data_IF_467065254214
#
_entry.id   IF_467065254214
#
_cell.length_a   1.000
_cell.length_b   1.000
_cell.length_c   1.000
_cell.angle_alpha   90.00
_cell.angle_beta   90.00
_cell.angle_gamma   90.00
#
_symmetry.space_group_name_H-M   'P 1'
#
loop_
_entity.id
_entity.type
_entity.pdbx_description
1 polymer ?
#
# COMPACT_ATOMS: atom_id res chain seq x y z
N UNK A 1 -11.46 9.35 8.38
CA UNK A 1 -12.25 10.56 9.66
C UNK A 1 -12.77 11.09 8.42
N UNK A 2 -12.31 11.01 6.57
CA UNK A 2 -12.92 12.43 5.73
C UNK A 2 -14.58 11.71 5.60
N UNK A 3 -14.97 10.16 5.83
CA UNK A 3 -15.85 10.10 5.58
C UNK A 3 -17.55 10.14 6.96
N UNK A 4 -16.79 10.24 8.04
CA UNK A 4 -17.44 11.14 8.68
C UNK A 4 -17.74 12.23 8.60
N UNK A 5 -16.86 13.34 8.28
CA UNK A 5 -17.50 14.90 7.79
C UNK A 5 -18.68 14.64 6.34
N UNK A 6 -18.27 14.40 5.67
CA UNK A 6 -19.09 13.68 4.72
C UNK A 6 -20.84 13.45 5.27
N UNK A 7 -20.84 12.45 5.70
CA UNK A 7 -22.12 12.29 6.56
C UNK A 7 -22.81 12.95 7.45
N UNK A 8 -21.90 13.99 7.98
CA UNK A 8 -22.52 15.21 8.96
C UNK A 8 -23.54 16.17 7.86
N UNK A 9 -23.15 16.43 6.70
CA UNK A 9 -23.73 17.24 5.62
C UNK A 9 -25.48 16.76 5.44
N UNK A 10 -25.87 15.31 4.85
CA UNK A 10 -26.92 15.56 5.05
C UNK A 10 -27.87 15.67 6.06
N UNK A 11 -27.32 14.95 7.15
CA UNK A 11 -28.07 15.34 8.49
C UNK A 11 -28.18 16.95 8.78
N UNK A 12 -27.27 17.64 8.66
CA UNK A 12 -27.65 19.00 9.02
C UNK A 12 -28.44 19.38 8.03
N UNK A 13 -28.55 19.26 6.70
CA UNK A 13 -29.41 19.83 5.40
C UNK A 13 -30.78 19.23 5.89
N UNK A 14 -30.90 17.85 6.28
CA UNK A 14 -32.16 17.16 6.92
C UNK A 14 -32.88 18.41 7.81
N UNK A 15 -32.04 18.87 8.77
CA UNK A 15 -32.34 19.17 10.31
C UNK A 15 -32.73 20.94 9.79
N UNK A 16 -32.08 21.44 9.14
CA UNK A 16 -32.14 22.33 8.56
C UNK A 16 -33.88 22.63 7.15
N UNK A 17 -34.08 21.46 7.25
CA UNK A 17 -35.17 21.36 6.32
C UNK A 17 -34.83 21.91 4.50
N UNK A 18 -33.60 21.84 4.66
CA UNK A 18 -33.04 22.37 2.91
C UNK A 18 -34.05 21.23 1.59
N UNK A 19 -33.80 22.03 0.23
CA UNK A 19 -34.40 20.99 -0.63
C UNK A 19 -34.22 19.38 -0.56
N UNK A 20 -34.62 18.00 -0.76
CA UNK A 20 -34.07 17.04 -1.15
C UNK A 20 -33.34 17.17 -2.55
N UNK A 21 -33.35 17.74 -3.64
CA UNK A 21 -32.17 18.21 -4.14
C UNK A 21 -30.92 18.16 -4.04
N UNK A 22 -30.48 18.39 -3.06
CA UNK A 22 -29.06 18.95 -2.02
C UNK A 22 -28.55 17.20 -2.49
N UNK A 23 -28.58 16.02 -2.21
CA UNK A 23 -28.51 14.55 -2.11
C UNK A 23 -28.64 14.67 -3.12
N UNK A 24 -28.62 14.75 -4.75
CA UNK A 24 -28.35 15.07 -5.96
C UNK A 24 -26.69 15.62 -5.81
N UNK A 25 -26.53 16.53 -5.36
CA UNK A 25 -25.42 17.54 -5.27
C UNK A 25 -24.70 16.47 -4.57
N UNK A 26 -24.52 16.41 -3.43
CA UNK A 26 -24.16 15.72 -2.54
C UNK A 26 -23.36 13.93 -2.81
N UNK A 27 -24.18 13.59 -3.58
CA UNK A 27 -23.57 12.24 -4.03
C UNK A 27 -23.12 12.25 -5.55
N UNK A 28 -23.18 13.29 -6.15
CA UNK A 28 -21.90 14.06 -7.29
C UNK A 28 -20.55 14.00 -6.54
N UNK A 29 -20.85 15.16 -5.51
CA UNK A 29 -19.50 15.44 -4.90
C UNK A 29 -18.77 14.66 -4.02
N UNK A 30 -19.67 13.59 -3.59
CA UNK A 30 -18.82 12.36 -3.11
C UNK A 30 -18.44 11.33 -4.07
N UNK A 31 -19.31 11.29 -5.08
CA UNK A 31 -18.83 10.03 -6.28
C UNK A 31 -17.20 10.81 -7.09
N UNK A 32 -17.16 12.00 -7.26
CA UNK A 32 -15.74 12.37 -7.32
C UNK A 32 -14.75 12.44 -6.45
N UNK A 33 -15.07 12.86 -5.05
CA UNK A 33 -14.27 12.52 -4.03
C UNK A 33 -13.42 11.03 -3.87
N UNK A 34 -14.65 10.21 -4.00
CA UNK A 34 -13.96 8.58 -4.16
C UNK A 34 -13.16 8.16 -5.18
N UNK A 35 -13.36 9.20 -6.46
CA UNK A 35 -12.89 8.71 -7.80
C UNK A 35 -11.07 9.13 -7.49
N UNK A 36 -10.97 10.64 -6.74
CA UNK A 36 -10.24 11.09 -6.52
C UNK A 36 -9.00 10.28 -5.56
N UNK A 37 -9.85 9.87 -4.47
CA UNK A 37 -8.97 8.95 -3.67
C UNK A 37 -8.10 7.59 -3.65
N UNK A 38 -9.33 7.06 -5.26
CA UNK A 38 -8.78 5.70 -5.36
C UNK A 38 -7.93 6.03 -6.66
N UNK A 39 -7.52 7.56 -7.50
CA UNK A 39 -6.72 7.74 -8.61
C UNK A 39 -5.76 7.00 -8.19
N UNK A 40 -4.86 7.05 -7.56
CA UNK A 40 -3.50 6.76 -7.15
C UNK A 40 -3.31 5.22 -7.07
N UNK A 41 -4.58 4.44 -6.58
CA UNK A 41 -4.71 2.93 -6.34
C UNK A 41 -4.92 2.43 -8.03
N UNK A 42 -5.45 3.06 -8.88
CA UNK A 42 -5.94 2.62 -10.39
C UNK A 42 -4.78 2.81 -11.08
N UNK A 43 -3.65 3.97 -10.86
CA UNK A 43 -2.46 4.31 -11.41
C UNK A 43 -2.00 3.44 -11.68
N UNK A 44 -1.92 2.85 -10.61
CA UNK A 44 -0.68 1.66 -9.66
C UNK A 44 -1.24 0.52 -10.67
N UNK A 45 -2.54 0.14 -10.08
CA UNK A 45 -3.11 -1.17 -11.47
C UNK A 45 -3.16 -0.53 -12.51
N UNK A 46 -3.45 0.29 -12.94
CA UNK A 46 -3.52 0.41 -14.49
C UNK A 46 -1.80 0.27 -15.03
N UNK A 47 -0.65 0.29 -14.49
CA UNK A 47 0.36 -0.92 -14.92
C UNK A 47 0.51 -2.35 -14.86
N UNK A 48 -0.54 -3.10 -13.97
CA UNK A 48 -0.36 -4.51 -14.01
C UNK A 48 -1.82 -5.00 -15.11
N UNK A 49 -2.36 -4.17 -15.99
CA UNK A 49 -3.02 -4.78 -17.21
C UNK A 49 -4.70 -4.99 -16.55
N UNK A 50 -4.81 -5.65 -15.40
CA UNK A 50 -5.91 -6.26 -14.71
C UNK A 50 -7.52 -5.44 -14.50
N UNK A 51 -7.36 -4.08 -14.83
CA UNK A 51 -7.86 -2.96 -14.08
C UNK A 51 -9.36 -2.42 -14.31
N UNK A 52 -9.59 -3.03 -16.13
CA UNK A 52 -10.89 -2.30 -16.33
C UNK A 52 -12.08 -2.61 -15.69
N UNK A 53 -12.06 -4.02 -15.94
CA UNK A 53 -13.48 -4.68 -14.63
C UNK A 53 -13.06 -4.26 -13.49
N UNK A 54 -11.87 -4.45 -12.62
CA UNK A 54 -12.18 -3.92 -11.28
C UNK A 54 -12.71 -2.43 -10.82
N UNK A 55 -12.35 -1.30 -11.66
CA UNK A 55 -12.57 -0.06 -11.43
C UNK A 55 -13.76 0.15 -12.04
N UNK A 56 -14.47 -0.61 -12.74
CA UNK A 56 -16.12 -0.48 -13.08
C UNK A 56 -17.05 -1.24 -12.54
N UNK A 57 -16.51 -2.35 -11.27
CA UNK A 57 -17.33 -3.14 -10.56
C UNK A 57 -17.08 -2.06 -9.18
N UNK A 58 -15.80 -1.96 -8.83
CA UNK A 58 -16.34 -1.06 -7.57
C UNK A 58 -16.99 -0.05 -7.44
N UNK A 59 -17.13 0.98 -9.05
CA UNK A 59 -18.20 2.04 -8.78
C UNK A 59 -19.38 1.87 -8.85
N UNK A 60 -19.63 0.49 -9.65
CA UNK A 60 -20.94 0.11 -9.23
C UNK A 60 -21.30 -0.09 -8.34
N UNK A 61 -21.17 -0.74 -7.43
CA UNK A 61 -21.33 -1.44 -6.00
C UNK A 61 -21.39 0.00 -4.96
N UNK A 62 -20.36 0.55 -4.71
CA UNK A 62 -20.18 1.27 -4.35
C UNK A 62 -21.04 2.63 -4.17
N UNK A 63 -21.15 2.83 -5.05
CA UNK A 63 -22.24 4.16 -5.77
C UNK A 63 -23.56 3.77 -5.15
N UNK A 64 -24.24 2.77 -5.00
CA UNK A 64 -25.98 2.63 -4.42
C UNK A 64 -25.58 2.58 -3.25
N UNK A 65 -25.12 2.02 -2.39
CA UNK A 65 -24.85 1.87 -0.81
C UNK A 65 -24.68 3.04 -0.58
N UNK A 66 -23.64 4.22 -1.14
CA UNK A 66 -23.30 5.95 -0.83
C UNK A 66 -25.03 6.57 -0.73
N UNK A 67 -25.26 6.19 -1.92
CA UNK A 67 -26.82 6.89 -2.30
C UNK A 67 -28.13 6.65 -1.18
N UNK A 68 -27.77 4.84 -0.91
CA UNK A 68 -29.14 4.72 0.60
C UNK A 68 -28.62 4.94 1.44
N UNK A 69 -27.51 5.61 1.67
CA UNK A 69 -26.98 5.96 3.19
C UNK A 69 -27.17 7.75 3.32
N UNK A 70 -27.01 8.09 2.66
CA UNK A 70 -27.08 9.28 2.42
C UNK A 70 -28.28 9.83 2.63
N UNK A 71 -29.00 9.08 1.95
CA UNK A 71 -30.93 9.36 1.59
C UNK A 71 -31.04 8.80 3.10
N UNK A 72 -30.65 7.93 3.79
CA UNK A 72 -31.45 7.68 5.59
C UNK A 72 -30.81 8.61 6.34
N UNK A 73 -29.67 9.30 6.19
CA UNK A 73 -29.38 10.43 7.27
C UNK A 73 -29.82 11.66 7.31
N UNK A 74 -29.74 11.87 5.05
CA UNK A 74 -31.18 13.44 5.31
C UNK A 74 -32.35 12.96 5.89
N UNK A 75 -33.24 12.02 5.90
CA UNK A 75 -34.05 11.62 6.69
C UNK A 75 -34.59 11.66 7.59
N UNK A 76 -33.01 11.07 8.90
CA UNK A 76 -32.64 11.28 10.16
C UNK A 76 -32.78 12.73 10.73
N UNK A 77 -31.69 13.68 9.79
CA UNK A 77 -31.77 14.95 10.16
C UNK A 77 -32.69 15.45 9.94
N UNK A 78 -34.08 15.65 9.03
CA UNK A 78 -35.25 15.99 9.13
C UNK A 78 -36.25 15.04 9.29
N UNK A 79 -36.28 14.20 10.27
CA UNK A 79 -37.08 13.67 11.50
C UNK A 79 -36.66 14.26 12.71
N UNK A 80 -35.48 14.63 12.90
CA UNK A 80 -35.03 15.66 14.39
C UNK A 80 -35.87 16.76 13.82
N UNK A 81 -35.67 17.59 13.06
CA UNK A 81 -36.51 18.93 12.79
C UNK A 81 -37.67 19.05 13.45
N UNK A 82 -39.06 17.62 13.64
CA UNK A 82 -39.51 17.90 13.86
C UNK A 82 -39.95 17.89 15.93
N UNK A 83 -39.01 17.59 16.33
CA UNK A 83 -38.51 17.48 17.53
C UNK A 83 -38.25 19.14 17.97
N UNK A 84 -37.77 19.91 17.26
CA UNK A 84 -37.46 21.09 17.52
C UNK A 84 -38.28 22.38 17.06
N UNK A 85 -38.88 21.88 16.24
CA UNK A 85 -39.72 22.65 15.50
C UNK A 85 -41.26 22.29 15.10
N UNK A 86 -42.26 23.03 15.19
CA UNK A 86 -43.83 22.59 15.03
C UNK A 86 -43.70 23.79 13.57
N UNK A 87 -44.65 23.66 12.54
CA UNK A 87 -44.77 23.66 11.35
C UNK A 87 -44.31 22.98 9.64
N UNK A 88 -44.68 22.91 9.09
CA UNK A 88 -43.93 21.58 7.90
C UNK A 88 -44.34 22.38 5.99
N UNK A 89 -42.70 23.19 5.50
CA UNK A 89 -42.07 23.23 4.66
C UNK A 89 -41.01 23.10 3.82
N UNK A 90 -40.91 21.80 3.09
CA UNK A 90 -39.64 22.46 2.48
C UNK A 90 -38.70 23.76 2.34
N UNK A 91 -37.91 24.35 2.18
CA UNK A 91 -37.24 25.16 1.70
C UNK A 91 -36.97 24.87 0.02
N UNK A 92 -37.38 25.92 -0.69
CA UNK A 92 -37.25 25.55 -2.01
C UNK A 92 -35.62 26.23 -1.90
N UNK A 93 -34.91 24.81 -3.46
CA UNK A 93 -33.21 24.91 -3.71
C UNK A 93 -33.32 26.49 -3.62
N UNK A 94 -32.11 27.01 -3.19
CA UNK A 94 -31.36 28.09 -2.96
C UNK A 94 -30.09 28.32 -3.25
N UNK A 95 -29.23 29.08 -3.10
CA UNK A 95 -28.07 29.87 -3.67
C UNK A 95 -27.60 29.10 -2.26
N UNK A 96 -28.09 29.19 -0.78
CA UNK A 96 -27.69 28.84 0.21
C UNK A 96 -27.48 27.49 0.44
N UNK A 97 -27.95 27.00 -0.14
CA UNK A 97 -27.51 25.09 -0.27
C UNK A 97 -26.23 24.68 -0.49
N UNK A 98 -25.81 26.23 -1.70
CA UNK A 98 -24.21 25.65 -2.23
C UNK A 98 -23.15 26.39 -1.13
N UNK A 99 -23.80 27.12 -0.82
CA UNK A 99 -23.07 27.48 0.69
C UNK A 99 -22.81 26.63 2.13
N UNK A 100 -23.72 25.59 1.72
CA UNK A 100 -23.90 24.48 2.89
C UNK A 100 -22.97 23.46 2.45
N UNK A 101 -22.73 23.05 1.23
CA UNK A 101 -22.07 22.17 0.36
C UNK A 101 -20.57 22.03 0.22
N UNK A 102 -20.57 23.64 -0.09
CA UNK A 102 -18.83 23.77 -0.56
C UNK A 102 -17.69 23.78 0.84
N UNK A 103 -18.15 24.28 1.76
CA UNK A 103 -17.14 23.70 3.13
C UNK A 103 -16.85 22.33 3.04
N UNK A 104 -17.29 21.49 3.03
CA UNK A 104 -17.51 20.12 2.84
C UNK A 104 -16.79 19.85 1.60
N UNK A 105 -17.35 19.76 1.05
CA UNK A 105 -16.14 19.55 -0.25
C UNK A 105 -14.72 20.30 -0.04
N UNK A 106 -14.69 21.40 0.01
CA UNK A 106 -13.38 21.48 0.04
C UNK A 106 -12.36 21.12 1.49
N UNK A 107 -13.17 20.36 2.28
CA UNK A 107 -12.24 19.92 3.72
C UNK A 107 -11.89 18.33 3.50
N UNK A 108 -12.95 18.13 2.62
CA UNK A 108 -13.44 16.27 2.53
C UNK A 108 -11.98 16.23 0.92
N UNK A 109 -11.71 16.90 0.43
CA UNK A 109 -11.12 16.76 -1.12
C UNK A 109 -9.27 17.48 0.02
N UNK A 110 -9.07 18.39 0.76
CA UNK A 110 -8.24 18.42 1.36
C UNK A 110 -7.47 17.27 2.21
N UNK A 111 -8.59 16.59 2.79
CA UNK A 111 -8.24 15.19 3.78
C UNK A 111 -7.65 14.03 2.82
N UNK A 112 -8.49 13.71 1.91
CA UNK A 112 -8.34 12.99 0.81
C UNK A 112 -6.82 13.34 0.19
N UNK A 113 -6.45 14.42 -0.27
CA UNK A 113 -5.44 14.85 -0.75
C UNK A 113 -4.54 14.68 0.32
N UNK A 114 -4.46 15.14 1.83
CA UNK A 114 -3.78 15.01 2.70
C UNK A 114 -3.27 13.51 2.81
N UNK A 115 -4.23 12.09 2.62
CA UNK A 115 -4.19 11.02 3.49
C UNK A 115 -3.12 10.77 2.43
N UNK A 116 -4.10 10.51 0.64
CA UNK A 116 -2.87 10.30 -0.53
C UNK A 116 -1.63 10.55 -0.05
N UNK A 117 -1.08 11.84 0.50
CA UNK A 117 0.32 12.58 0.31
C UNK A 117 1.10 11.60 1.52
N UNK A 118 0.52 11.43 2.76
CA UNK A 118 0.75 11.11 3.59
C UNK A 118 0.68 9.33 4.20
N UNK A 119 -0.15 9.10 3.80
CA UNK A 119 -0.40 7.29 3.54
C UNK A 119 0.63 7.03 2.46
N UNK A 120 1.42 6.54 2.81
CA UNK A 120 2.27 5.91 1.87
C UNK A 120 1.76 4.90 0.95
N UNK A 121 2.53 3.89 -0.37
CA UNK A 121 1.80 3.48 -1.05
C UNK A 121 1.29 2.39 -0.19
N UNK A 122 -0.32 2.03 0.10
CA UNK A 122 -0.34 1.06 0.71
C UNK A 122 -0.24 -0.58 0.78
N UNK A 123 0.58 -0.78 1.20
CA UNK A 123 1.23 -1.96 1.39
C UNK A 123 0.07 -3.28 0.59
N UNK A 124 0.19 -3.72 -0.42
CA UNK A 124 -0.42 -3.89 -1.48
C UNK A 124 -1.04 -5.33 -0.71
N UNK A 125 -2.55 -5.67 -0.74
CA UNK A 125 -3.03 -6.70 0.41
C UNK A 125 -3.14 -8.06 -0.71
N UNK A 126 -2.73 -7.92 -1.90
CA UNK A 126 -2.32 -8.80 -2.54
C UNK A 126 -1.06 -9.97 -1.67
N UNK A 127 0.25 -9.02 -0.68
CA UNK A 127 0.95 -9.84 -0.07
C UNK A 127 0.33 -10.89 0.86
N UNK A 128 -0.93 -10.79 1.60
CA UNK A 128 -1.98 -11.34 2.58
C UNK A 128 -2.49 -12.38 2.07
N UNK A 129 -2.68 -12.73 0.45
CA UNK A 129 -3.34 -13.68 -0.35
C UNK A 129 -2.43 -15.09 -0.80
N UNK A 130 -0.96 -14.75 -0.69
CA UNK A 130 0.13 -15.98 -0.35
C UNK A 130 0.02 -16.50 0.43
N UNK A 131 -1.00 -16.52 1.82
CA UNK A 131 -0.19 -17.70 2.99
C UNK A 131 -1.80 -18.50 3.46
N UNK A 132 -2.04 -19.04 1.73
CA UNK A 132 -3.16 -20.38 2.11
C UNK A 132 -2.65 -21.38 2.33
N UNK A 133 -1.13 -21.66 3.19
CA UNK A 133 -0.87 -22.46 3.73
C UNK A 133 -1.00 -22.05 5.26
N UNK A 134 -2.03 -22.70 5.77
CA UNK A 134 -2.97 -22.32 7.04
C UNK A 134 -1.81 -23.24 8.26
N UNK A 135 -1.22 -24.32 7.84
CA UNK A 135 -0.64 -25.38 9.07
C UNK A 135 0.58 -24.46 9.35
N UNK A 136 1.20 -24.01 8.52
CA UNK A 136 2.68 -23.24 8.61
C UNK A 136 2.64 -21.68 9.66
N UNK A 137 1.37 -21.23 9.17
CA UNK A 137 1.07 -19.68 9.98
C UNK A 137 0.76 -19.51 11.19
N UNK A 138 0.81 -20.38 12.02
CA UNK A 138 -0.21 -20.06 13.20
C UNK A 138 1.38 -20.33 14.26
N UNK A 139 2.40 -20.57 13.72
CA UNK A 139 3.75 -20.59 14.77
C UNK A 139 4.10 -20.03 13.83
N UNK A 140 4.34 -18.73 12.97
CA UNK A 140 5.06 -17.68 12.66
C UNK A 140 5.85 -16.92 14.15
N UNK A 141 6.35 -16.55 14.51
CA UNK A 141 7.37 -15.51 15.35
C UNK A 141 7.23 -14.72 14.77
N UNK A 142 7.43 -13.45 14.67
CA UNK A 142 7.77 -12.27 14.40
C UNK A 142 8.87 -11.86 14.44
N UNK A 143 10.57 -12.01 14.13
CA UNK A 143 11.85 -11.66 15.29
C UNK A 143 11.83 -10.55 14.47
N UNK A 144 12.15 -9.39 15.13
CA UNK A 144 13.11 -8.20 14.24
C UNK A 144 14.41 -8.84 14.16
N UNK A 145 14.91 -7.33 12.90
CA UNK A 145 16.69 -8.14 12.70
C UNK A 145 17.54 -7.50 13.56
N UNK A 146 18.34 -8.21 14.32
CA UNK A 146 19.52 -7.38 14.35
C UNK A 146 20.31 -6.74 14.03
N UNK A 147 20.53 -5.52 15.10
CA UNK A 147 21.64 -4.33 14.63
C UNK A 147 22.96 -4.75 14.69
N UNK A 148 23.55 -4.54 13.81
CA UNK A 148 25.00 -4.56 13.55
C UNK A 148 25.73 -3.29 13.85
N UNK A 149 26.74 -2.91 14.85
CA UNK A 149 27.20 -1.67 14.96
C UNK A 149 28.85 -1.46 13.82
N UNK A 150 29.27 -2.81 14.22
CA UNK A 150 30.25 -2.43 14.15
C UNK A 150 30.92 -3.76 12.69
N UNK A 151 31.78 -3.35 11.95
CA UNK A 151 32.28 -4.44 10.51
C UNK A 151 32.98 -5.66 11.02
N UNK A 152 33.43 -5.85 12.25
CA UNK A 152 34.18 -6.89 13.02
C UNK A 152 32.96 -7.68 13.58
N UNK A 153 32.09 -7.13 13.99
CA UNK A 153 30.59 -7.87 14.66
C UNK A 153 30.30 -8.93 13.10
N UNK A 154 29.84 -8.04 11.82
CA UNK A 154 29.30 -9.12 11.19
C UNK A 154 30.46 -9.54 10.40
N UNK A 155 31.82 -9.59 10.71
CA UNK A 155 33.21 -10.46 10.48
C UNK A 155 32.80 -11.90 10.72
N UNK A 156 32.30 -11.54 11.81
CA UNK A 156 32.30 -12.72 13.10
C UNK A 156 31.87 -13.80 12.46
N UNK A 157 30.04 -13.21 12.58
CA UNK A 157 28.89 -13.86 12.06
C UNK A 157 29.16 -14.68 10.42
N UNK A 158 29.54 -13.81 9.22
CA UNK A 158 30.18 -14.11 7.79
C UNK A 158 31.14 -15.41 8.55
N UNK A 159 32.12 -15.23 9.02
CA UNK A 159 33.45 -16.48 9.27
C UNK A 159 32.66 -17.59 10.30
N UNK A 160 32.06 -17.27 11.27
CA UNK A 160 31.69 -18.64 12.10
C UNK A 160 30.30 -18.68 12.49
N UNK A 161 29.47 -17.92 12.09
CA UNK A 161 27.82 -17.73 12.59
C UNK A 161 27.28 -19.34 11.72
N UNK A 162 26.58 -19.63 12.80
CA UNK A 162 25.66 -20.91 12.08
C UNK A 162 24.83 -20.21 10.85
N UNK A 163 23.92 -21.12 9.54
CA UNK A 163 23.40 -21.02 8.97
C UNK A 163 22.01 -20.23 8.99
N UNK A 164 21.35 -20.12 10.25
CA UNK A 164 20.48 -19.48 10.31
C UNK A 164 21.12 -17.71 10.87
N UNK A 165 22.09 -17.45 11.24
CA UNK A 165 22.53 -16.48 11.67
C UNK A 165 23.05 -15.92 10.78
N UNK A 166 23.59 -16.13 9.46
CA UNK A 166 24.34 -15.64 8.21
C UNK A 166 22.59 -15.53 7.38
N UNK A 167 21.94 -16.32 7.62
CA UNK A 167 20.86 -15.86 6.84
C UNK A 167 20.19 -14.61 7.14
N UNK A 168 20.59 -14.70 8.31
CA UNK A 168 19.63 -13.21 9.13
C UNK A 168 19.88 -12.03 9.06
N UNK A 169 21.52 -12.13 8.65
CA UNK A 169 22.87 -11.30 8.97
C UNK A 169 22.59 -10.72 7.33
N UNK A 170 22.08 -11.23 6.30
CA UNK A 170 21.90 -10.70 5.11
C UNK A 170 20.73 -9.60 4.84
N UNK A 171 19.80 -9.66 5.41
CA UNK A 171 18.72 -9.28 5.87
C UNK A 171 19.25 -7.84 7.00
N UNK A 172 19.47 -8.16 8.06
CA UNK A 172 20.21 -7.01 8.65
C UNK A 172 21.19 -6.13 8.10
N UNK A 173 21.94 -6.56 7.45
CA UNK A 173 23.11 -5.87 6.80
C UNK A 173 22.75 -4.21 5.88
N UNK A 174 21.81 -4.97 4.89
CA UNK A 174 20.82 -4.78 3.50
C UNK A 174 20.30 -3.92 4.17
N UNK A 175 19.35 -3.71 4.95
CA UNK A 175 18.18 -2.97 5.76
C UNK A 175 19.29 -1.98 6.51
N UNK A 176 20.07 -2.09 7.38
CA UNK A 176 20.28 -1.04 8.52
C UNK A 176 22.03 -0.29 8.48
N UNK A 177 22.92 -1.66 7.73
CA UNK A 177 23.77 -1.19 7.24
C UNK A 177 24.04 0.28 7.02
N UNK A 178 24.89 1.16 7.55
CA UNK A 178 25.04 2.62 6.93
C UNK A 178 25.87 2.56 5.11
N UNK A 179 27.13 1.94 5.35
CA UNK A 179 28.25 1.56 3.76
C UNK A 179 27.26 0.54 3.37
N UNK A 180 26.43 1.22 2.08
CA UNK A 180 25.90 0.59 1.28
C UNK A 180 27.04 -0.83 0.42
N UNK A 181 28.17 -0.18 0.32
CA UNK A 181 29.00 -1.10 -0.50
C UNK A 181 29.79 -2.06 0.02
N UNK A 182 29.88 -1.95 1.31
CA UNK A 182 30.32 -3.14 2.60
C UNK A 182 29.22 -4.25 2.52
N UNK A 183 28.06 -3.44 2.91
CA UNK A 183 26.91 -4.00 2.83
C UNK A 183 26.16 -5.04 1.27
N UNK A 184 26.78 -4.43 0.31
CA UNK A 184 26.65 -5.19 -0.85
C UNK A 184 27.67 -6.24 -0.71
N UNK A 185 29.15 -5.96 -0.15
CA UNK A 185 30.07 -6.87 -0.44
C UNK A 185 30.04 -8.22 0.58
N UNK A 186 29.30 -7.60 1.94
CA UNK A 186 28.74 -9.30 2.52
C UNK A 186 27.96 -9.95 2.05
N UNK A 187 26.58 -9.36 1.05
CA UNK A 187 25.76 -10.07 0.16
C UNK A 187 26.38 -10.94 -0.49
N UNK A 188 27.39 -10.55 -1.30
CA UNK A 188 27.87 -11.26 -2.29
C UNK A 188 28.86 -12.71 -1.49
N UNK A 189 29.46 -11.87 -0.38
CA UNK A 189 30.36 -13.09 0.05
C UNK A 189 29.05 -14.30 0.73
N UNK A 190 28.19 -14.23 1.45
CA UNK A 190 27.10 -14.74 1.30
C UNK A 190 26.23 -15.85 0.40
N UNK A 191 26.47 -14.96 -1.14
CA UNK A 191 25.51 -15.23 -1.84
C UNK A 191 26.64 -16.95 -2.27
N UNK A 192 27.90 -17.20 -1.98
CA UNK A 192 28.51 -18.20 -1.93
C UNK A 192 28.93 -19.13 -0.99
N UNK A 193 27.54 -19.13 0.19
CA UNK A 193 27.91 -20.04 1.22
C UNK A 193 26.90 -21.88 0.69
N UNK A 194 27.32 -22.14 0.98
CA UNK A 194 27.13 -23.64 0.50
C UNK A 194 25.48 -23.85 1.17
N UNK A 195 25.02 -23.65 2.05
CA UNK A 195 23.32 -23.51 2.36
C UNK A 195 22.72 -23.07 1.09
N UNK A 196 21.79 -23.23 0.81
CA UNK A 196 20.99 -22.64 -0.73
C UNK A 196 20.09 -21.37 0.29
N UNK A 197 19.61 -21.82 1.71
CA UNK A 197 19.09 -20.51 2.17
C UNK A 197 19.68 -19.61 2.61
N UNK A 198 21.11 -19.59 2.77
CA UNK A 198 22.20 -18.43 2.90
C UNK A 198 22.08 -17.58 1.85
N UNK A 199 22.61 -18.53 0.77
CA UNK A 199 22.83 -17.89 -1.04
C UNK A 199 21.46 -16.88 -1.19
N UNK A 200 20.29 -17.70 -1.02
CA UNK A 200 19.03 -16.81 -0.99
C UNK A 200 18.48 -15.79 -0.77
N UNK A 201 18.52 -15.74 0.71
CA UNK A 201 18.62 -14.36 1.56
C UNK A 201 19.56 -13.73 1.61
N UNK A 202 20.70 -13.94 1.02
CA UNK A 202 21.62 -13.01 0.45
C UNK A 202 21.20 -12.30 -0.57
N UNK A 203 20.25 -12.52 -1.43
CA UNK A 203 19.75 -12.34 -2.86
C UNK A 203 18.60 -11.15 -2.40
N UNK A 204 17.88 -11.25 -1.16
CA UNK A 204 17.20 -10.59 -0.69
C UNK A 204 17.69 -9.48 0.36
N UNK A 205 18.89 -9.89 0.81
CA UNK A 205 19.42 -8.31 1.77
C UNK A 205 20.00 -7.68 0.22
N UNK A 206 20.45 -7.85 -0.73
CA UNK A 206 20.89 -6.90 -2.08
C UNK A 206 19.62 -6.34 -2.31
N UNK A 207 18.47 -6.68 -2.51
CA UNK A 207 17.26 -6.21 -2.49
C UNK A 207 16.56 -4.81 -1.36
N UNK A 208 17.01 -5.30 -0.07
CA UNK A 208 17.17 -4.33 0.89
C UNK A 208 18.10 -3.01 0.77
N UNK A 209 19.63 -3.24 0.01
CA UNK A 209 19.74 -2.23 -0.07
C UNK A 209 19.76 -1.57 -1.20
N UNK A 210 18.78 -2.26 -2.41
CA UNK A 210 18.46 -1.49 -3.44
C UNK A 210 17.32 -0.29 -2.84
N UNK A 211 16.32 -0.80 -2.13
CA UNK A 211 14.88 -0.33 -1.54
C UNK A 211 16.03 0.74 -0.59
N UNK A 212 16.48 0.89 0.52
CA UNK A 212 16.73 1.49 1.32
C UNK A 212 18.29 2.54 1.48
N UNK A 213 19.10 1.90 0.10
CA UNK A 213 20.34 2.89 -0.13
C UNK A 213 19.78 3.36 -1.52
N UNK A 214 19.62 2.50 -2.22
CA UNK A 214 19.18 3.32 -3.90
C UNK A 214 20.52 2.98 -4.64
N UNK A 215 21.26 1.93 -4.39
CA UNK A 215 22.60 1.87 -4.89
C UNK A 215 22.85 0.53 -4.82
N UNK A 216 23.80 0.05 -5.77
CA UNK A 216 23.77 -1.24 -6.45
C UNK A 216 24.83 -1.21 -7.20
N UNK A 217 26.07 -2.08 -7.33
CA UNK A 217 26.80 -2.42 -8.51
C UNK A 217 26.27 -3.33 -9.43
N UNK A 218 25.84 -3.09 -10.29
CA UNK A 218 24.76 -3.83 -11.55
C UNK A 218 25.53 -5.08 -11.97
N UNK A 219 26.78 -4.98 -12.70
CA UNK A 219 27.80 -5.40 -12.98
C UNK A 219 28.58 -7.13 -11.75
N UNK A 220 28.23 -6.80 -10.53
CA UNK A 220 28.36 -7.89 -9.61
C UNK A 220 27.40 -8.43 -9.44
N UNK A 221 25.86 -7.55 -8.82
CA UNK A 221 24.66 -7.94 -8.47
C UNK A 221 24.09 -8.72 -9.67
N UNK A 222 24.18 -8.58 -10.57
CA UNK A 222 23.39 -8.95 -11.51
C UNK A 222 23.93 -10.89 -11.85
N UNK A 223 24.86 -11.03 -12.27
CA UNK A 223 25.32 -12.62 -11.88
C UNK A 223 24.82 -13.49 -10.83
N UNK A 224 25.01 -13.07 -9.57
CA UNK A 224 24.39 -13.70 -8.52
C UNK A 224 22.77 -14.00 -8.68
N UNK A 225 22.42 -12.98 -8.57
CA UNK A 225 20.39 -12.73 -8.83
C UNK A 225 20.26 -14.14 -9.97
N UNK A 226 21.00 -13.81 -11.58
CA UNK A 226 20.66 -14.36 -12.27
C UNK A 226 21.07 -16.29 -12.41
N UNK A 227 22.61 -16.63 -11.18
CA UNK A 227 22.67 -17.61 -11.13
C UNK A 227 21.94 -18.22 -9.91
N UNK A 228 21.71 -17.76 -8.78
CA UNK A 228 20.58 -18.28 -7.93
C UNK A 228 19.08 -17.96 -8.70
N UNK A 229 18.34 -17.52 -9.59
CA UNK A 229 17.72 -17.76 -9.81
C UNK A 229 17.27 -18.75 -11.02
N UNK A 230 18.27 -19.57 -11.36
CA UNK A 230 18.19 -20.64 -12.08
C UNK A 230 19.17 -22.26 -11.21
N UNK A 231 19.42 -22.11 -9.56
CA UNK A 231 19.99 -23.10 -8.94
C UNK A 231 18.85 -23.19 -7.81
N UNK A 232 18.01 -22.38 -7.76
CA UNK A 232 17.33 -22.28 -5.89
C UNK A 232 15.58 -22.64 -6.86
N UNK A 233 15.41 -23.95 -6.89
CA UNK A 233 14.39 -24.09 -7.39
C UNK A 233 13.12 -24.27 -6.20
N UNK A 234 13.76 -24.74 -5.08
CA UNK A 234 12.68 -24.58 -3.98
C UNK A 234 12.47 -23.14 -3.66
N UNK A 235 13.29 -22.19 -3.83
CA UNK A 235 13.63 -21.14 -3.51
C UNK A 235 13.32 -20.06 -4.29
N UNK A 236 12.94 -20.08 -5.72
CA UNK A 236 12.70 -20.04 -6.73
C UNK A 236 12.11 -18.58 -6.84
N UNK A 237 10.79 -18.40 -5.91
CA UNK A 237 9.48 -17.57 -5.80
C UNK A 237 10.38 -16.36 -5.19
N UNK A 238 11.12 -16.79 -3.48
CA UNK A 238 12.08 -15.87 -3.33
C UNK A 238 13.29 -15.32 -4.41
N UNK A 239 13.91 -15.80 -4.84
CA UNK A 239 14.74 -14.83 -5.55
C UNK A 239 14.11 -13.78 -6.62
N UNK A 240 12.56 -14.45 -7.31
CA UNK A 240 12.35 -13.56 -8.17
C UNK A 240 11.49 -12.52 -7.40
N UNK A 241 11.29 -12.37 -6.29
CA UNK A 241 10.87 -11.13 -5.13
C UNK A 241 12.11 -10.38 -5.28
N UNK A 242 13.07 -11.08 -5.11
CA UNK A 242 14.27 -9.80 -4.80
C UNK A 242 14.66 -9.47 -6.03
N UNK A 243 14.60 -9.83 -7.12
CA UNK A 243 14.88 -9.31 -8.39
C UNK A 243 14.00 -8.46 -8.72
N UNK A 244 12.73 -8.66 -8.77
CA UNK A 244 11.41 -7.64 -8.88
C UNK A 244 11.76 -6.10 -7.68
N UNK A 245 11.73 -6.42 -6.44
CA UNK A 245 12.46 -5.37 -5.64
C UNK A 245 13.84 -4.54 -6.49
N UNK A 246 14.66 -5.30 -7.05
CA UNK A 246 15.73 -4.70 -7.25
C UNK A 246 15.64 -4.21 -8.51
N UNK A 247 15.12 -4.46 -9.97
CA UNK A 247 14.07 -3.89 -10.90
C UNK A 247 13.82 -2.60 -10.77
N UNK A 248 12.56 -2.94 -10.06
CA UNK A 248 11.78 -1.43 -9.03
C UNK A 248 12.80 -0.30 -8.59
N UNK A 249 13.69 -0.60 -7.98
CA UNK A 249 14.50 0.74 -6.84
C UNK A 249 15.07 0.84 -7.59
N UNK A 250 16.31 0.14 -8.50
CA UNK A 250 17.40 0.57 -9.21
C UNK A 250 17.40 1.02 -10.88
N UNK A 251 15.61 0.58 -11.12
CA UNK A 251 15.09 0.85 -12.84
C UNK A 251 15.84 0.14 -13.49
N UNK A 252 15.98 -1.35 -13.24
CA UNK A 252 16.84 -2.01 -13.93
C UNK A 252 15.54 -3.47 -14.13
N UNK A 253 16.55 -4.02 -15.42
CA UNK A 253 16.06 -5.31 -16.10
C UNK A 253 16.14 -6.43 -16.09
N UNK A 254 16.45 -6.90 -14.86
CA UNK A 254 16.79 -8.45 -14.69
C UNK A 254 15.80 -9.22 -14.67
N UNK A 255 16.20 -10.50 -15.38
CA UNK A 255 14.87 -11.78 -15.89
C UNK A 255 13.72 -11.09 -16.15
N UNK A 256 13.73 -10.14 -16.43
CA UNK A 256 12.40 -9.52 -17.67
C UNK A 256 11.83 -10.08 -17.97
N UNK A 257 11.75 -11.17 -18.88
CA UNK A 257 10.94 -12.69 -19.30
C UNK A 257 9.95 -13.03 -17.82
N UNK A 258 10.58 -13.01 -16.70
CA UNK A 258 9.52 -13.67 -15.83
C UNK A 258 8.45 -12.67 -15.26
N UNK A 259 8.82 -11.42 -15.63
CA UNK A 259 7.76 -10.31 -15.19
C UNK A 259 6.48 -9.89 -16.27
N UNK A 260 6.66 -10.50 -17.20
CA UNK A 260 5.73 -10.29 -18.58
C UNK A 260 4.63 -10.85 -18.40
N UNK A 261 3.51 -10.75 -17.94
CA UNK A 261 1.89 -11.15 -17.89
C UNK A 261 1.29 -10.64 -19.20
#
# INVERSE_FOLDING_TARGET
MAAVVLLAAPIVAGYQRRSPLILLILGVVFLLNHVISKWFAWRVAVTDGSVKQKIVVSIIFTYPVFCVLVTILFFIGFALSFVSYSGVSFSAFSGGDLYLVAPFLFITSAIGIYLNVFDGPVEDSASIQRVDNKSDAESRIYQPLPFYESKEEIEQVVSRGSTEEKAVLSFAVGQNFPDWKYAQDVCLRLAEDEAQVVRVNACMGLAYIARTKGRLEKHRVKPVLLRELRQSDRFRGSVLDAIEMVNFYMNWRIASKHFKK
#
